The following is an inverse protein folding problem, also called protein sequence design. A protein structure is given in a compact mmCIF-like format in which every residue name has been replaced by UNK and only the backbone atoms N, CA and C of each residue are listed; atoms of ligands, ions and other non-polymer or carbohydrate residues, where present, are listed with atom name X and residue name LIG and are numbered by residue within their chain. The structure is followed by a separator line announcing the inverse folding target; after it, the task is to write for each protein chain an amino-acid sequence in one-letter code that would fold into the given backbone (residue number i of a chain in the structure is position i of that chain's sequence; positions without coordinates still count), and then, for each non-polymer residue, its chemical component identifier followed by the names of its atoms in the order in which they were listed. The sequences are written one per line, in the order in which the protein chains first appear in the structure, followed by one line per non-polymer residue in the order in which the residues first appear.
data_IF_288859680765
#
_entry.id   IF_288859680765
#
_cell.length_a   1.000
_cell.length_b   1.000
_cell.length_c   1.000
_cell.angle_alpha   90.00
_cell.angle_beta   90.00
_cell.angle_gamma   90.00
#
_symmetry.space_group_name_H-M   'P 1'
#
loop_
_entity.id
_entity.type
_entity.pdbx_description
1 polymer ?
#
# COMPACT_ATOMS: atom_id res chain seq x y z
N UNK A 1 -17.06 17.82 27.37
CA UNK A 1 -17.86 17.29 25.94
C UNK A 1 -18.91 16.39 26.32
N UNK A 2 -18.72 15.27 26.57
CA UNK A 2 -19.96 14.24 27.13
C UNK A 2 -20.91 14.88 27.75
N UNK A 3 -21.35 15.55 28.91
CA UNK A 3 -21.89 16.37 29.44
C UNK A 3 -22.80 17.29 28.13
N UNK A 4 -22.04 17.91 27.66
CA UNK A 4 -22.77 18.53 26.60
C UNK A 4 -23.40 18.09 25.57
N UNK A 5 -22.88 16.80 25.16
CA UNK A 5 -23.51 16.27 24.82
C UNK A 5 -24.78 15.32 24.78
N UNK A 6 -24.74 15.03 25.83
CA UNK A 6 -25.53 14.35 26.90
C UNK A 6 -27.30 15.50 26.72
N UNK A 7 -26.17 16.83 27.15
CA UNK A 7 -27.78 17.87 26.97
C UNK A 7 -28.57 17.99 25.58
N UNK A 8 -27.69 18.07 24.52
CA UNK A 8 -28.03 18.28 23.00
C UNK A 8 -28.29 16.70 22.61
N UNK A 9 -28.78 15.78 23.22
CA UNK A 9 -29.18 14.26 22.31
C UNK A 9 -30.56 14.32 21.86
N UNK A 10 -31.44 15.18 22.73
CA UNK A 10 -33.07 14.99 22.12
C UNK A 10 -33.19 15.99 20.58
N UNK A 11 -31.91 16.89 20.84
CA UNK A 11 -31.75 17.61 19.36
C UNK A 11 -31.26 17.11 18.32
N UNK A 12 -30.93 16.02 18.68
CA UNK A 12 -29.97 15.14 17.56
C UNK A 12 -30.35 13.66 17.46
N UNK A 13 -31.48 14.14 15.93
CA UNK A 13 -32.42 13.02 16.17
C UNK A 13 -31.55 11.74 15.49
N UNK A 14 -30.38 12.27 14.99
CA UNK A 14 -29.09 10.62 14.21
C UNK A 14 -28.36 10.51 15.27
N UNK A 15 -28.15 11.46 16.56
CA UNK A 15 -27.29 10.80 17.47
C UNK A 15 -26.74 9.27 17.63
N UNK A 16 -28.14 8.41 17.95
CA UNK A 16 -27.82 7.13 18.42
C UNK A 16 -27.24 6.49 17.04
N UNK A 17 -27.95 6.62 16.01
CA UNK A 17 -27.30 6.06 14.73
C UNK A 17 -25.59 6.12 14.57
N UNK A 18 -25.25 7.61 14.40
CA UNK A 18 -23.94 7.68 14.59
C UNK A 18 -22.98 6.81 15.38
N UNK A 19 -23.55 7.24 16.46
CA UNK A 19 -22.67 6.24 17.63
C UNK A 19 -22.77 4.42 17.62
N UNK A 20 -24.22 3.93 17.16
CA UNK A 20 -23.76 2.65 16.50
C UNK A 20 -22.94 2.57 15.19
N UNK A 21 -23.03 3.54 14.30
CA UNK A 21 -22.34 3.08 13.27
C UNK A 21 -20.86 3.02 13.55
N UNK A 22 -20.51 4.27 14.23
CA UNK A 22 -19.01 4.58 14.77
C UNK A 22 -18.93 3.10 15.50
N UNK A 23 -19.65 2.81 16.58
CA UNK A 23 -18.94 1.75 17.45
C UNK A 23 -18.82 0.40 16.59
N UNK A 24 -19.85 0.48 15.59
CA UNK A 24 -19.92 -0.73 14.23
C UNK A 24 -19.10 -1.43 13.96
N UNK A 25 -18.15 0.14 13.29
CA UNK A 25 -16.84 0.19 12.61
C UNK A 25 -15.57 0.32 12.89
N UNK A 26 -15.23 0.55 14.80
CA UNK A 26 -14.67 0.53 15.23
C UNK A 26 -14.75 -1.20 15.60
N UNK A 27 -15.51 -1.43 16.00
CA UNK A 27 -15.17 -3.05 16.44
C UNK A 27 -14.75 -3.99 15.26
N UNK A 28 -15.46 -3.52 13.71
CA UNK A 28 -14.71 -5.05 12.61
C UNK A 28 -13.15 -3.75 12.42
N UNK A 29 -12.80 -2.87 13.14
CA UNK A 29 -11.35 -2.66 13.08
C UNK A 29 -10.40 -3.65 14.40
N UNK A 30 -10.86 -3.52 15.72
CA UNK A 30 -10.49 -4.30 16.82
C UNK A 30 -10.30 -5.69 15.98
N UNK A 31 -11.29 -5.89 15.64
CA UNK A 31 -11.23 -7.59 15.54
C UNK A 31 -9.56 -7.93 13.85
N UNK A 32 -9.20 -6.43 13.51
CA UNK A 32 -8.09 -6.61 13.01
C UNK A 32 -6.84 -6.35 13.50
N UNK A 33 -7.04 -5.68 14.92
CA UNK A 33 -5.94 -5.00 15.56
C UNK A 33 -5.58 -5.86 16.88
N UNK A 34 -6.18 -6.85 16.85
CA UNK A 34 -6.31 -7.93 17.92
C UNK A 34 -5.82 -9.75 17.87
N UNK A 35 -5.78 -9.68 16.67
CA UNK A 35 -4.89 -10.97 16.03
C UNK A 35 -3.61 -11.79 16.89
N UNK A 36 -2.72 -10.25 16.82
CA UNK A 36 -1.64 -10.59 17.59
C UNK A 36 -1.48 -11.29 19.30
N UNK A 37 -2.81 -10.76 19.56
CA UNK A 37 -3.49 -11.50 21.23
C UNK A 37 -3.93 -12.53 21.02
N UNK A 38 -4.55 -13.01 20.14
CA UNK A 38 -4.93 -14.33 20.24
C UNK A 38 -3.81 -15.57 21.00
N UNK A 39 -4.53 -16.90 21.45
CA UNK A 39 -3.90 -17.71 21.32
C UNK A 39 -3.05 -18.45 20.35
N UNK A 40 -1.82 -18.57 20.58
CA UNK A 40 -0.63 -18.57 19.55
C UNK A 40 -0.33 -17.70 18.40
N UNK A 41 -0.75 -16.38 19.05
CA UNK A 41 -0.97 -14.87 17.99
C UNK A 41 0.79 -14.60 18.29
N UNK A 42 1.31 -13.48 17.88
CA UNK A 42 2.51 -13.01 18.05
C UNK A 42 3.11 -12.92 19.29
N UNK A 43 2.34 -12.28 20.07
CA UNK A 43 2.83 -12.04 21.26
C UNK A 43 2.16 -12.80 22.30
N UNK A 44 1.67 -13.92 22.49
CA UNK A 44 1.26 -15.40 23.26
C UNK A 44 2.92 -16.48 22.60
N UNK A 45 3.39 -16.23 21.65
CA UNK A 45 4.65 -17.23 20.78
C UNK A 45 5.80 -15.65 21.44
N UNK A 46 5.68 -15.02 22.32
CA UNK A 46 7.10 -13.84 22.59
C UNK A 46 7.46 -15.25 23.44
N UNK A 47 8.38 -15.66 23.71
CA UNK A 47 10.06 -16.56 24.64
C UNK A 47 9.12 -15.60 26.00
N UNK A 48 9.41 -16.48 27.12
CA UNK A 48 9.16 -16.18 27.96
C UNK A 48 10.65 -14.99 28.82
N UNK A 49 11.56 -15.74 28.08
CA UNK A 49 12.86 -14.93 28.46
C UNK A 49 12.79 -12.94 27.94
N UNK A 50 12.13 -13.19 26.95
CA UNK A 50 12.07 -11.72 25.97
C UNK A 50 11.05 -10.81 26.47
N UNK A 51 9.96 -11.30 27.15
CA UNK A 51 8.63 -10.60 27.85
C UNK A 51 9.06 -9.77 28.62
N UNK A 52 9.84 -9.95 29.66
CA UNK A 52 10.06 -8.78 30.70
C UNK A 52 10.76 -7.87 30.17
N UNK A 53 11.21 -8.26 28.60
CA UNK A 53 12.04 -6.50 28.23
C UNK A 53 11.41 -6.09 27.66
N UNK A 54 10.01 -6.15 27.01
CA UNK A 54 8.98 -5.84 26.42
C UNK A 54 8.17 -4.62 27.36
N UNK A 55 8.92 -3.77 28.05
CA UNK A 55 7.52 -2.84 28.23
C UNK A 55 7.23 -2.05 27.18
N UNK A 56 6.12 -2.25 26.80
CA UNK A 56 4.93 -2.10 26.20
C UNK A 56 4.30 -0.86 27.05
N UNK A 57 3.52 0.27 27.23
CA UNK A 57 2.32 0.55 27.79
C UNK A 57 1.96 0.15 27.09
N UNK A 58 0.16 -0.06 28.24
CA UNK A 58 -0.76 -1.06 27.46
C UNK A 58 -1.81 0.22 26.85
N UNK A 59 -1.91 1.57 27.39
CA UNK A 59 -2.39 2.80 26.35
C UNK A 59 -1.67 3.12 25.40
N UNK A 60 -2.03 2.94 24.34
CA UNK A 60 -1.52 3.90 23.21
C UNK A 60 -1.45 4.85 23.15
N UNK A 61 -1.65 5.98 23.44
CA UNK A 61 -1.53 7.25 23.88
C UNK A 61 -0.03 7.62 23.97
N UNK A 62 0.45 6.80 25.06
CA UNK A 62 1.97 6.99 25.38
C UNK A 62 2.89 6.59 24.36
N UNK A 63 2.42 5.39 23.50
CA UNK A 63 2.96 4.88 22.04
C UNK A 63 2.78 6.47 20.98
N UNK A 64 1.79 6.35 20.74
CA UNK A 64 1.37 7.50 19.90
C UNK A 64 1.87 8.70 19.87
N UNK A 65 2.43 9.40 21.11
CA UNK A 65 2.79 10.39 21.10
C UNK A 65 4.29 10.77 20.64
N UNK A 66 5.41 9.47 21.18
CA UNK A 66 6.75 9.25 20.54
C UNK A 66 6.69 8.72 18.83
N UNK A 67 5.99 8.31 18.68
CA UNK A 67 6.05 7.60 16.82
C UNK A 67 5.63 9.05 16.40
N UNK A 68 4.60 9.78 16.67
CA UNK A 68 4.13 11.17 16.37
C UNK A 68 5.34 12.10 16.42
N UNK A 69 6.02 12.45 17.30
CA UNK A 69 7.20 13.06 17.11
C UNK A 69 8.22 12.61 16.81
N UNK A 70 8.54 11.14 16.34
CA UNK A 70 9.95 10.86 15.86
C UNK A 70 9.40 11.09 14.32
N UNK A 71 8.24 11.14 13.75
CA UNK A 71 7.45 11.18 12.43
C UNK A 71 7.71 12.61 11.54
N UNK A 72 7.64 14.02 12.94
CA UNK A 72 7.35 15.35 12.84
C UNK A 72 8.81 15.65 13.19
N UNK A 73 10.03 15.04 13.93
CA UNK A 73 11.07 14.99 13.72
C UNK A 73 11.97 14.65 12.26
N UNK A 74 11.74 13.08 12.10
CA UNK A 74 11.97 12.76 10.69
C UNK A 74 12.05 13.93 9.69
N UNK A 75 10.74 14.50 9.58
CA UNK A 75 10.13 15.36 8.60
C UNK A 75 10.55 16.79 8.73
N UNK A 76 11.36 17.75 9.68
CA UNK A 76 11.95 18.72 10.16
C UNK A 76 13.45 18.14 9.94
N UNK A 77 13.88 17.16 9.91
CA UNK A 77 15.51 16.30 10.11
C UNK A 77 15.83 15.10 10.02
N UNK A 78 15.70 15.34 8.18
CA UNK A 78 15.29 14.36 7.28
C UNK A 78 16.95 13.38 7.26
N UNK A 79 18.11 14.27 7.87
CA UNK A 79 19.14 13.67 7.75
C UNK A 79 19.34 12.88 9.13
N UNK A 80 18.26 12.82 10.38
CA UNK A 80 17.97 12.26 11.49
C UNK A 80 18.12 10.96 11.52
N UNK A 81 18.72 9.86 12.20
CA UNK A 81 18.17 8.52 12.47
C UNK A 81 17.44 8.34 13.98
N UNK A 82 16.93 7.42 13.98
CA UNK A 82 16.38 7.16 15.14
C UNK A 82 16.68 6.88 16.59
N UNK A 83 17.95 6.89 16.55
CA UNK A 83 19.13 6.53 17.28
C UNK A 83 19.52 8.58 18.15
N UNK A 84 19.55 9.27 16.75
CA UNK A 84 19.77 10.55 17.38
C UNK A 84 18.29 11.26 17.76
N UNK A 85 17.33 10.87 17.39
CA UNK A 85 15.78 11.14 18.06
C UNK A 85 15.70 10.71 19.57
N UNK A 86 16.05 9.18 19.84
CA UNK A 86 16.24 9.02 20.71
C UNK A 86 16.76 9.36 21.91
N UNK A 87 18.35 9.74 21.17
CA UNK A 87 18.98 10.16 22.11
C UNK A 87 18.31 11.97 22.95
N UNK A 88 18.13 12.76 21.70
CA UNK A 88 17.58 13.98 22.07
C UNK A 88 16.42 13.89 22.90
N UNK A 89 15.79 12.91 22.85
CA UNK A 89 14.52 12.59 24.08
C UNK A 89 14.70 12.10 24.98
N UNK A 90 15.57 11.18 24.73
CA UNK A 90 16.01 10.99 26.48
C UNK A 90 17.00 12.41 27.24
N UNK A 91 17.85 12.85 26.32
CA UNK A 91 18.80 14.14 27.11
C UNK A 91 17.50 15.39 27.65
N UNK A 92 16.29 15.09 26.81
CA UNK A 92 15.44 16.14 27.21
C UNK A 92 14.73 15.50 28.54
N UNK A 93 14.50 14.38 28.22
CA UNK A 93 14.00 13.60 29.38
C UNK A 93 14.42 13.62 30.61
N UNK A 94 15.44 13.81 30.60
CA UNK A 94 16.62 12.99 31.91
C UNK A 94 16.93 14.39 32.41
N UNK A 95 17.10 15.67 31.58
CA UNK A 95 17.54 17.22 32.12
C UNK A 95 19.16 16.51 31.96
N UNK A 96 19.35 16.08 31.15
CA UNK A 96 21.34 15.34 31.13
C UNK A 96 21.93 17.20 30.93
N UNK A 97 21.22 18.30 30.96
CA UNK A 97 21.63 19.20 30.45
C UNK A 97 22.35 19.46 31.42
N UNK A 98 21.26 19.54 33.35
CA UNK A 98 21.48 20.47 34.01
C UNK A 98 22.66 18.82 35.05
N UNK A 99 22.33 17.75 34.63
CA UNK A 99 23.59 16.74 35.09
C UNK A 99 24.72 17.37 34.37
N UNK A 100 24.98 17.36 32.95
CA UNK A 100 26.42 18.13 33.09
C UNK A 100 26.78 18.76 33.31
N UNK A 101 26.34 20.04 33.96
CA UNK A 101 26.82 20.86 34.23
C UNK A 101 27.12 20.97 35.76
N UNK A 102 26.02 19.71 36.64
CA UNK A 102 26.94 19.77 37.64
C UNK A 102 27.66 18.89 37.68
N UNK A 103 28.08 17.55 37.07
CA UNK A 103 28.57 16.73 37.55
C UNK A 103 29.90 16.41 36.19
N UNK A 104 29.71 16.80 35.26
CA UNK A 104 30.86 16.66 34.29
C UNK A 104 32.06 17.59 34.53
N UNK A 105 33.07 17.55 34.51
CA UNK A 105 34.35 17.53 33.93
C UNK A 105 34.64 18.01 32.31
N UNK A 106 36.09 19.17 32.16
CA UNK A 106 36.97 19.06 30.99
C UNK A 106 37.14 17.56 30.64
N UNK A 107 37.84 16.82 31.29
CA UNK A 107 38.19 15.60 30.81
C UNK A 107 37.07 14.32 30.58
N UNK A 108 36.19 14.46 31.58
CA UNK A 108 34.88 13.55 30.99
C UNK A 108 34.47 14.04 29.42
N UNK A 109 34.10 15.43 29.47
CA UNK A 109 33.87 15.95 27.84
C UNK A 109 34.83 15.26 27.22
N UNK A 110 36.47 15.64 27.08
CA UNK A 110 37.52 14.81 25.97
C UNK A 110 37.02 13.02 26.35
N UNK A 111 36.70 12.86 27.23
CA UNK A 111 36.41 10.86 26.88
C UNK A 111 35.25 11.06 26.43
N UNK A 112 34.02 11.42 26.35
CA UNK A 112 32.81 11.47 25.42
C UNK A 112 32.81 11.40 24.31
N UNK A 113 33.79 13.07 23.70
CA UNK A 113 34.27 13.77 22.66
C UNK A 113 34.91 12.52 21.51
N UNK A 114 35.94 11.37 22.23
CA UNK A 114 36.79 10.66 22.02
C UNK A 114 36.15 9.56 21.56
N UNK A 115 35.11 9.21 22.38
CA UNK A 115 33.83 7.57 22.43
C UNK A 115 32.71 8.04 21.08
N UNK A 116 32.33 9.22 21.02
CA UNK A 116 31.44 9.52 19.89
C UNK A 116 32.14 9.43 18.33
N UNK A 117 33.64 9.93 18.65
CA UNK A 117 34.68 9.91 17.12
C UNK A 117 34.63 8.20 17.33
N UNK A 118 34.75 7.52 17.83
CA UNK A 118 35.40 5.82 17.21
C UNK A 118 34.02 5.63 17.25
N UNK A 119 32.80 5.63 17.34
CA UNK A 119 31.12 5.52 16.82
C UNK A 119 31.01 5.96 15.76
N UNK A 120 31.31 7.36 15.40
CA UNK A 120 31.13 8.08 14.23
C UNK A 120 32.17 7.29 13.32
N UNK A 121 33.55 6.64 13.75
CA UNK A 121 34.52 6.00 12.65
C UNK A 121 33.66 4.57 12.58
N UNK A 122 32.98 4.10 13.06
CA UNK A 122 32.47 2.77 12.54
C UNK A 122 31.71 2.77 11.32
N UNK A 123 30.94 3.95 10.77
CA UNK A 123 30.73 3.78 9.80
C UNK A 123 28.75 3.28 9.67
N UNK A 124 28.50 2.89 10.93
CA UNK A 124 27.03 2.31 11.51
C UNK A 124 25.73 3.44 10.79
N UNK A 125 26.23 4.82 11.07
CA UNK A 125 25.01 5.87 10.39
C UNK A 125 24.91 5.78 9.17
N UNK A 126 25.98 5.34 7.97
CA UNK A 126 26.19 5.26 7.12
C UNK A 126 25.89 4.09 6.42
N UNK A 127 26.02 3.02 6.88
CA UNK A 127 25.29 1.87 6.80
C UNK A 127 23.52 1.46 7.34
N UNK A 128 23.40 2.04 8.05
CA UNK A 128 22.06 2.30 8.34
C UNK A 128 21.42 3.06 7.12
N UNK A 129 21.98 4.04 7.18
CA UNK A 129 21.25 5.50 5.98
C UNK A 129 21.18 4.82 4.46
N UNK A 130 22.01 3.56 4.36
CA UNK A 130 22.37 3.03 3.03
C UNK A 130 21.28 2.14 2.69
N UNK A 131 20.95 1.05 3.97
CA UNK A 131 20.08 -0.02 4.47
C UNK A 131 18.52 0.55 3.72
N UNK A 132 18.57 2.18 4.70
CA UNK A 132 17.26 2.81 4.04
C UNK A 132 16.40 3.01 2.99
N UNK A 133 17.67 3.73 2.40
CA UNK A 133 17.54 3.96 1.12
C UNK A 133 17.20 2.77 0.38
N UNK A 134 17.89 1.76 0.37
CA UNK A 134 17.35 0.45 -0.42
C UNK A 134 16.13 -0.48 -0.08
N UNK A 135 15.81 -0.06 0.84
CA UNK A 135 14.38 -0.34 1.18
C UNK A 135 13.53 0.78 0.52
N UNK A 136 13.85 1.68 0.61
CA UNK A 136 12.64 3.10 -0.05
C UNK A 136 12.40 2.66 -0.99
N UNK A 137 13.93 2.27 -1.81
CA UNK A 137 13.96 2.37 -3.19
C UNK A 137 12.82 0.87 -3.94
N UNK A 138 13.37 -0.18 -3.48
CA UNK A 138 12.66 -1.06 -3.44
C UNK A 138 11.03 -1.34 -3.23
N UNK A 139 10.72 -0.13 -2.39
CA UNK A 139 8.76 0.23 -1.97
C UNK A 139 8.29 0.85 -3.16
N UNK A 140 9.26 1.57 -3.41
CA UNK A 140 9.20 2.20 -4.55
C UNK A 140 9.01 1.84 -6.03
N UNK A 141 9.72 1.08 -6.30
CA UNK A 141 9.86 -0.21 -7.49
C UNK A 141 8.15 -1.14 -7.61
N UNK A 142 8.45 -1.38 -5.86
CA UNK A 142 6.98 -2.64 -5.53
C UNK A 142 5.88 -1.63 -6.40
N UNK A 143 5.65 -0.31 -5.97
CA UNK A 143 4.54 0.47 -5.82
C UNK A 143 4.22 1.21 -7.59
N UNK A 144 5.14 1.37 -8.02
CA UNK A 144 5.21 1.85 -9.20
C UNK A 144 4.56 0.38 -10.19
N UNK A 145 5.19 -0.65 -9.88
CA UNK A 145 4.62 -2.25 -10.47
C UNK A 145 3.40 -2.57 -10.71
N UNK A 146 3.08 -2.39 -8.99
CA UNK A 146 1.31 -2.73 -8.62
C UNK A 146 0.67 -1.22 -9.29
N UNK A 147 0.81 -0.16 -9.44
CA UNK A 147 0.12 0.97 -10.14
C UNK A 147 -0.06 0.30 -11.81
N UNK A 148 1.45 -0.26 -12.64
CA UNK A 148 1.17 -0.64 -13.98
C UNK A 148 0.34 -1.47 -14.26
N UNK A 149 0.41 -2.62 -13.09
CA UNK A 149 -0.28 -3.46 -13.44
C UNK A 149 -1.76 -3.56 -13.66
N UNK A 150 -2.24 -2.45 -12.08
CA UNK A 150 -3.70 -1.74 -12.26
C UNK A 150 -4.40 -1.04 -13.16
N UNK A 151 -3.35 -0.25 -13.91
CA UNK A 151 -3.59 0.72 -14.89
C UNK A 151 -3.94 -0.58 -16.50
N UNK A 152 -3.11 -1.33 -16.62
CA UNK A 152 -2.63 -2.66 -17.79
C UNK A 152 -4.26 -3.55 -17.50
N UNK A 153 -4.49 -3.57 -15.89
CA UNK A 153 -5.82 -4.38 -16.28
C UNK A 153 -7.23 -3.88 -15.89
N UNK A 154 -7.12 -2.95 -15.48
CA UNK A 154 -8.35 -1.53 -16.16
C UNK A 154 -8.53 -1.40 -17.72
N UNK A 155 -7.51 -1.60 -18.13
CA UNK A 155 -7.64 -1.14 -19.85
C UNK A 155 -7.77 -2.56 -20.43
N UNK A 156 -7.33 -3.60 -20.13
CA UNK A 156 -8.11 -4.57 -20.27
C UNK A 156 -9.61 -5.03 -20.34
N UNK A 157 -9.66 -4.79 -18.85
CA UNK A 157 -11.17 -4.65 -18.15
C UNK A 157 -11.98 -3.65 -19.26
N UNK A 158 -11.71 -2.43 -19.43
CA UNK A 158 -12.30 -1.84 -20.56
C UNK A 158 -12.47 -2.09 -21.91
N UNK A 159 -11.47 -2.72 -22.21
CA UNK A 159 -11.77 -3.40 -23.70
C UNK A 159 -12.72 -4.45 -24.00
N UNK A 160 -12.18 -5.49 -22.80
CA UNK A 160 -13.62 -6.49 -22.98
C UNK A 160 -15.13 -6.20 -22.93
N UNK A 161 -15.01 -5.23 -21.64
CA UNK A 161 -16.51 -4.51 -22.04
C UNK A 161 -16.99 -4.36 -23.32
N UNK A 162 -16.03 -2.93 -23.84
CA UNK A 162 -16.16 -2.80 -24.77
C UNK A 162 -16.77 -3.98 -25.89
N UNK A 163 -16.29 -4.95 -26.21
CA UNK A 163 -15.97 -6.18 -26.99
C UNK A 163 -17.14 -6.62 -26.96
N UNK A 164 -17.99 -7.12 -25.37
CA UNK A 164 -18.66 -7.60 -24.78
C UNK A 164 -20.66 -6.69 -25.55
N UNK A 165 -20.12 -5.33 -25.14
CA UNK A 165 -21.06 -4.74 -25.67
C UNK A 165 -21.29 -4.37 -27.11
N UNK A 166 -20.20 -4.81 -27.92
CA UNK A 166 -20.20 -5.05 -29.13
C UNK A 166 -21.19 -6.52 -29.65
N UNK A 167 -21.01 -7.38 -28.89
CA UNK A 167 -22.03 -8.48 -29.64
C UNK A 167 -21.29 -8.91 -30.89
N UNK A 168 -21.87 -10.32 -30.99
CA UNK A 168 -21.58 -11.15 -32.24
C UNK A 168 -22.52 -10.97 -33.37
N UNK A 169 -21.90 -10.50 -34.51
CA UNK A 169 -22.78 -9.98 -35.59
C UNK A 169 -23.19 -11.22 -36.44
N UNK A 170 -24.58 -11.60 -36.45
CA UNK A 170 -24.80 -13.10 -37.11
C UNK A 170 -24.89 -12.87 -38.41
N UNK A 171 -25.49 -11.37 -38.93
CA UNK A 171 -25.85 -11.24 -40.46
C UNK A 171 -24.96 -11.22 -41.28
N UNK A 172 -25.02 -11.84 -42.34
CA UNK A 172 -23.51 -12.82 -43.34
C UNK A 172 -23.36 -11.09 -44.37
N UNK A 173 -25.05 -10.57 -44.38
CA UNK A 173 -24.90 -9.27 -45.62
C UNK A 173 -24.37 -8.09 -44.42
N UNK A 174 -24.76 -7.73 -43.54
CA UNK A 174 -24.13 -6.64 -42.61
C UNK A 174 -22.37 -7.20 -42.25
N UNK A 175 -22.07 -8.15 -42.46
CA UNK A 175 -20.52 -8.10 -42.39
C UNK A 175 -19.95 -8.11 -43.75
N UNK A 176 -20.39 -8.23 -44.55
CA UNK A 176 -20.08 -8.01 -46.00
C UNK A 176 -19.84 -6.37 -46.85
N UNK A 177 -20.61 -5.68 -45.63
CA UNK A 177 -20.86 -4.08 -45.73
C UNK A 177 -20.00 -3.37 -44.58
N UNK A 178 -19.43 -4.66 -43.40
CA UNK A 178 -18.52 -3.40 -42.72
C UNK A 178 -17.31 -3.18 -42.90
N UNK A 179 -16.73 -2.09 -42.13
CA UNK A 179 -15.78 -1.37 -42.71
C UNK A 179 -14.59 -1.90 -41.90
N UNK A 180 -13.33 -1.88 -42.19
CA UNK A 180 -11.78 -2.91 -41.84
C UNK A 180 -11.94 -2.35 -40.11
N UNK A 181 -12.08 -1.64 -39.72
CA UNK A 181 -12.37 -0.87 -38.36
C UNK A 181 -12.81 -2.26 -37.28
N UNK A 182 -14.72 -2.26 -38.42
CA UNK A 182 -15.71 -2.72 -37.70
C UNK A 182 -15.18 -4.70 -37.63
N UNK A 183 -14.58 -4.68 -38.55
CA UNK A 183 -14.54 -6.32 -38.92
C UNK A 183 -13.20 -6.74 -38.04
N UNK A 184 -12.44 -5.87 -37.70
CA UNK A 184 -11.32 -5.88 -36.34
C UNK A 184 -11.97 -6.34 -35.54
N UNK A 185 -12.60 -5.36 -35.12
CA UNK A 185 -13.88 -5.63 -33.62
C UNK A 185 -14.28 -6.72 -33.66
N UNK A 186 -15.05 -7.48 -34.82
CA UNK A 186 -15.86 -8.52 -34.91
C UNK A 186 -14.66 -9.65 -34.61
N UNK A 187 -13.75 -9.95 -34.98
CA UNK A 187 -12.42 -10.21 -35.41
C UNK A 187 -11.85 -10.54 -33.81
N UNK A 188 -11.69 -9.61 -32.85
CA UNK A 188 -11.46 -9.64 -31.48
C UNK A 188 -12.54 -10.04 -30.85
N UNK A 189 -13.77 -10.15 -30.84
CA UNK A 189 -14.89 -10.77 -30.30
C UNK A 189 -14.49 -12.48 -30.75
N UNK A 190 -15.07 -12.69 -31.58
CA UNK A 190 -14.73 -14.03 -31.92
C UNK A 190 -13.22 -15.16 -31.26
N UNK A 191 -12.08 -13.89 -31.07
CA UNK A 191 -11.00 -14.56 -30.64
C UNK A 191 -10.84 -14.09 -28.99
N UNK A 192 -11.54 -13.11 -28.82
CA UNK A 192 -11.47 -13.34 -26.96
C UNK A 192 -12.85 -13.77 -26.09
N UNK A 193 -13.98 -13.59 -26.65
CA UNK A 193 -15.04 -13.59 -26.18
C UNK A 193 -15.75 -15.09 -26.55
N UNK A 194 -15.54 -15.45 -27.85
CA UNK A 194 -16.14 -16.73 -28.02
C UNK A 194 -15.10 -17.55 -28.29
N UNK A 195 -13.92 -17.42 -28.47
CA UNK A 195 -12.41 -18.34 -28.34
C UNK A 195 -12.63 -19.20 -29.48
N UNK A 196 -12.84 -18.80 -30.46
CA UNK A 196 -12.59 -19.72 -31.77
C UNK A 196 -11.86 -20.26 -31.64
N UNK A 197 -10.97 -21.44 -31.65
CA UNK A 197 -9.39 -22.13 -31.80
C UNK A 197 -8.41 -21.74 -33.06
N UNK A 198 -9.31 -21.31 -34.32
CA UNK A 198 -8.56 -21.23 -35.10
C UNK A 198 -8.34 -19.92 -35.67
N UNK A 199 -9.28 -18.97 -35.28
CA UNK A 199 -9.47 -17.60 -35.10
C UNK A 199 -8.16 -17.04 -33.97
N UNK A 200 -8.10 -17.89 -32.71
CA UNK A 200 -6.91 -17.64 -31.77
C UNK A 200 -5.61 -17.62 -32.02
N UNK A 201 -5.50 -18.62 -33.09
CA UNK A 201 -3.65 -19.21 -33.74
C UNK A 201 -3.64 -18.07 -34.57
N UNK A 202 -4.41 -17.20 -35.40
CA UNK A 202 -4.00 -16.57 -36.42
C UNK A 202 -4.18 -15.32 -35.75
N UNK A 203 -2.82 -14.09 -36.17
CA UNK A 203 -3.19 -12.85 -35.77
C UNK A 203 -3.21 -11.57 -37.05
N UNK A 204 -4.09 -10.70 -36.51
CA UNK A 204 -4.67 -9.55 -37.28
C UNK A 204 -3.27 -8.85 -38.27
N UNK A 205 -2.43 -9.27 -38.06
CA UNK A 205 -0.84 -8.85 -38.50
C UNK A 205 -0.67 -9.88 -40.00
N UNK A 206 -0.72 -11.43 -39.77
CA UNK A 206 -1.04 -12.61 -41.14
C UNK A 206 -1.81 -11.88 -42.02
N UNK A 207 -2.86 -11.16 -41.53
CA UNK A 207 -4.10 -11.09 -42.14
C UNK A 207 -4.40 -9.61 -42.58
N UNK A 208 -3.73 -9.07 -44.01
CA UNK A 208 -3.49 -7.69 -43.57
C UNK A 208 -4.47 -6.83 -44.61
N UNK A 209 -5.32 -7.67 -45.27
CA UNK A 209 -6.15 -7.15 -46.41
C UNK A 209 -7.45 -7.25 -45.78
N UNK A 210 -8.46 -6.32 -46.47
CA UNK A 210 -9.93 -6.46 -46.09
C UNK A 210 -10.55 -7.94 -46.18
N UNK A 211 -10.75 -8.42 -47.24
CA UNK A 211 -11.08 -9.33 -47.74
C UNK A 211 -10.91 -10.65 -46.73
N UNK A 212 -9.06 -10.70 -46.54
CA UNK A 212 -8.65 -11.96 -45.99
C UNK A 212 -9.56 -11.75 -44.43
N UNK A 213 -9.60 -10.92 -43.88
CA UNK A 213 -10.18 -10.20 -42.32
C UNK A 213 -11.87 -10.60 -42.71
N UNK A 214 -12.77 -10.73 -43.87
CA UNK A 214 -14.12 -10.35 -44.01
C UNK A 214 -14.22 -12.56 -43.72
N UNK A 215 -13.39 -12.65 -44.60
CA UNK A 215 -13.25 -14.31 -44.82
C UNK A 215 -12.60 -15.16 -43.65
N UNK A 216 -11.89 -14.81 -43.06
CA UNK A 216 -11.62 -15.03 -41.37
C UNK A 216 -13.06 -15.28 -40.65
N UNK A 217 -13.76 -13.74 -40.36
CA UNK A 217 -14.84 -13.55 -40.35
C UNK A 217 -15.95 -14.72 -40.27
N UNK A 218 -16.14 -14.50 -41.45
CA UNK A 218 -17.30 -15.68 -42.11
C UNK A 218 -17.06 -17.03 -41.88
N UNK A 219 -15.79 -17.35 -42.14
CA UNK A 219 -15.10 -18.30 -41.49
C UNK A 219 -16.01 -18.96 -40.07
N UNK A 220 -15.43 -18.06 -38.91
CA UNK A 220 -15.66 -17.98 -37.66
C UNK A 220 -17.03 -18.39 -37.26
N UNK A 221 -17.87 -17.36 -37.91
CA UNK A 221 -19.29 -17.32 -37.66
C UNK A 221 -20.34 -18.57 -38.26
N UNK A 222 -19.34 -19.42 -39.53
CA UNK A 222 -19.94 -20.84 -39.73
C UNK A 222 -19.77 -22.02 -38.81
N UNK A 223 -18.70 -21.73 -37.77
CA UNK A 223 -18.44 -22.60 -36.99
C UNK A 223 -18.73 -22.34 -35.50
N UNK A 224 -19.54 -21.50 -35.41
CA UNK A 224 -20.29 -20.77 -34.17
C UNK A 224 -21.64 -20.82 -34.45
N UNK A 225 -22.04 -20.78 -35.86
CA UNK A 225 -23.41 -21.50 -36.13
C UNK A 225 -23.47 -22.97 -35.68
#
# INVERSE_FOLDING_TARGET
VILAAQALASELPDLSRMITAMFNGSGETWIRFTPEFEIGGTIDMIPPEIRPFLYVTSTNDHNEGPLGSLRVHVRFHPNSNPESFSALERYWRNDTESFAAKYITAEDLLFVMREVRKEDASGAHAAFRKALVEELECKAQLQREKVRINIAAEKQQERESRLRATGVERDRAKLRAMTVPQLKAQYDVYKLIVKDEIIRKTTLVSIPRRQDKLDAVLAALTRFE
#
